data_IF_709850887669
#
_entry.id   IF_709850887669
#
_cell.length_a   1.000
_cell.length_b   1.000
_cell.length_c   1.000
_cell.angle_alpha   90.00
_cell.angle_beta   90.00
_cell.angle_gamma   90.00
#
_symmetry.space_group_name_H-M   'P 1'
#
loop_
_entity.id
_entity.type
_entity.pdbx_description
1 polymer ?
#
# COMPACT_ATOMS: atom_id res chain seq x y z
N UNK A 1 -5.49 -7.58 -1.57
CA UNK A 1 -5.50 -6.17 -1.63
C UNK A 1 -5.63 -5.54 -0.16
N UNK A 2 -4.71 -4.78 -0.14
CA UNK A 2 -5.05 -3.84 1.22
C UNK A 2 -5.49 -2.44 0.79
N UNK A 3 -6.16 -2.33 2.13
CA UNK A 3 -6.41 -0.40 2.86
C UNK A 3 -6.45 -0.14 3.94
N UNK A 4 -6.11 1.35 3.78
CA UNK A 4 -5.31 1.66 4.99
C UNK A 4 -5.94 2.16 6.11
N UNK A 5 -6.31 0.52 6.52
CA UNK A 5 -7.14 0.56 8.15
C UNK A 5 -6.65 -0.33 9.07
N UNK A 6 -6.38 0.11 10.29
CA UNK A 6 -5.44 0.10 11.07
C UNK A 6 -6.37 -1.29 11.87
N UNK A 7 -5.51 -2.57 12.04
CA UNK A 7 -5.83 -3.88 12.35
C UNK A 7 -6.29 -3.70 13.86
N UNK A 8 -5.51 -3.00 14.66
CA UNK A 8 -6.05 -2.34 16.00
C UNK A 8 -7.30 -1.95 16.28
N UNK A 9 -7.67 -1.26 15.53
CA UNK A 9 -9.08 -0.10 15.60
C UNK A 9 -10.36 -0.50 14.83
N UNK A 10 -9.71 -1.20 13.75
CA UNK A 10 -10.98 -1.84 12.50
C UNK A 10 -11.14 -0.59 11.99
N UNK A 11 -10.36 0.83 12.00
CA UNK A 11 -11.21 1.97 11.16
C UNK A 11 -9.75 2.83 10.31
N UNK A 12 -9.73 3.26 9.65
CA UNK A 12 -9.05 3.60 8.56
C UNK A 12 -8.61 5.12 9.41
N UNK A 13 -7.32 5.01 9.11
CA UNK A 13 -5.75 5.54 9.62
C UNK A 13 -6.08 7.48 9.57
N UNK A 14 -5.93 7.80 10.81
CA UNK A 14 -5.81 9.03 10.32
C UNK A 14 -4.90 9.53 9.59
N UNK A 15 -5.05 10.88 8.75
CA UNK A 15 -3.89 11.99 8.61
C UNK A 15 -4.29 11.34 6.53
N UNK A 16 -3.51 12.17 5.90
CA UNK A 16 -3.09 12.00 4.46
C UNK A 16 -2.71 10.84 3.81
N UNK A 17 -2.16 11.42 2.36
CA UNK A 17 -1.56 10.33 1.62
C UNK A 17 -0.08 9.41 2.16
N UNK A 18 0.75 10.17 2.98
CA UNK A 18 1.48 9.47 3.56
C UNK A 18 0.99 8.32 4.54
N UNK A 19 0.21 8.90 5.49
CA UNK A 19 -0.25 7.93 6.74
C UNK A 19 -0.64 6.99 5.90
N UNK A 20 -1.90 7.12 5.27
CA UNK A 20 -2.50 5.79 4.72
C UNK A 20 -1.26 5.05 4.16
N UNK A 21 -0.27 5.58 2.98
CA UNK A 21 0.39 4.62 2.93
C UNK A 21 1.49 3.64 3.34
N UNK A 22 2.06 4.53 4.72
CA UNK A 22 2.74 4.22 5.09
C UNK A 22 1.77 2.54 6.41
N UNK A 23 0.05 2.72 6.62
CA UNK A 23 -0.56 1.86 7.09
C UNK A 23 -0.89 0.77 6.08
N UNK A 24 -1.17 1.12 4.64
CA UNK A 24 -1.14 0.09 3.90
C UNK A 24 -0.18 -1.04 3.81
N UNK A 25 1.39 -0.28 3.58
CA UNK A 25 2.36 -0.89 3.62
C UNK A 25 2.80 -1.30 4.33
N UNK A 26 2.19 -1.41 5.53
CA UNK A 26 2.45 -2.21 7.23
C UNK A 26 1.46 -3.76 6.99
N UNK A 27 0.11 -3.23 6.45
CA UNK A 27 -0.39 -3.97 6.33
C UNK A 27 -0.03 -5.25 5.35
N UNK A 28 -0.14 -5.07 4.14
CA UNK A 28 1.00 -5.60 3.33
C UNK A 28 2.07 -6.98 3.98
N UNK A 29 3.13 -6.12 4.87
CA UNK A 29 4.16 -6.67 5.39
C UNK A 29 3.50 -7.57 6.62
N UNK A 30 2.31 -7.60 7.21
CA UNK A 30 1.68 -8.33 8.04
C UNK A 30 1.56 -9.48 7.48
N UNK A 31 0.70 -9.40 6.51
CA UNK A 31 0.10 -10.58 5.57
C UNK A 31 1.35 -11.63 5.38
N UNK A 32 2.26 -10.71 4.53
CA UNK A 32 3.41 -11.54 3.82
C UNK A 32 3.87 -12.30 5.25
N UNK A 33 4.31 -11.89 6.62
CA UNK A 33 4.85 -12.76 7.74
C UNK A 33 4.06 -13.69 8.16
N UNK A 34 2.50 -13.58 8.36
CA UNK A 34 1.73 -15.03 8.52
C UNK A 34 1.55 -15.86 7.17
N UNK A 35 2.34 -15.33 6.43
CA UNK A 35 2.65 -16.48 5.25
C UNK A 35 3.95 -16.74 5.10
N UNK A 36 4.80 -16.27 5.88
CA UNK A 36 6.48 -16.70 6.61
C UNK A 36 7.26 -16.20 5.25
N UNK A 37 6.69 -14.73 4.79
CA UNK A 37 7.08 -14.46 3.89
C UNK A 37 7.88 -13.13 3.76
N UNK A 38 9.06 -12.68 2.97
CA UNK A 38 9.10 -11.14 3.48
C UNK A 38 8.63 -10.63 2.10
N UNK A 39 9.35 -9.43 2.26
CA UNK A 39 8.91 -8.05 1.25
C UNK A 39 9.64 -8.25 -0.21
N UNK A 40 10.69 -9.37 0.44
CA UNK A 40 11.34 -9.40 -1.32
C UNK A 40 10.91 -10.50 -1.94
N UNK A 41 10.13 -11.05 -1.89
CA UNK A 41 9.31 -11.85 -2.72
C UNK A 41 8.28 -11.24 -3.25
N UNK A 42 7.82 -9.98 -3.40
CA UNK A 42 6.90 -9.19 -3.92
C UNK A 42 7.40 -8.65 -5.56
N UNK A 43 6.94 -9.27 -6.60
CA UNK A 43 7.14 -9.00 -7.75
C UNK A 43 6.84 -7.94 -8.91
N UNK A 44 5.24 -7.36 -8.22
CA UNK A 44 4.27 -6.55 -8.72
C UNK A 44 3.35 -5.62 -7.46
N UNK A 45 2.86 -4.90 -8.09
CA UNK A 45 2.43 -3.74 -7.19
C UNK A 45 1.58 -3.22 -7.72
N UNK A 46 -0.10 -3.08 -7.60
CA UNK A 46 -0.89 -2.86 -8.16
C UNK A 46 -1.26 -1.59 -7.08
N UNK A 47 -0.93 -0.17 -7.37
CA UNK A 47 -0.90 1.13 -6.50
C UNK A 47 -2.67 1.63 -7.42
N UNK A 48 -3.67 2.08 -6.28
CA UNK A 48 -5.03 2.83 -6.78
C UNK A 48 -5.11 4.32 -6.14
N UNK A 49 -5.27 5.28 -7.05
CA UNK A 49 -4.85 6.07 -6.24
C UNK A 49 -6.30 6.79 -6.55
N UNK A 50 -6.66 8.07 -5.69
CA UNK A 50 -8.18 8.91 -5.72
C UNK A 50 -7.59 10.04 -6.26
N UNK A 51 -6.41 10.23 -6.25
CA UNK A 51 -5.51 11.74 -6.62
C UNK A 51 -4.24 11.48 -7.36
N UNK A 52 -4.18 11.25 -8.20
CA UNK A 52 -2.71 11.12 -9.02
C UNK A 52 -1.60 12.21 -8.50
N UNK A 53 -2.07 13.51 -7.63
CA UNK A 53 -1.17 14.03 -7.11
C UNK A 53 -0.60 13.68 -6.22
N UNK A 54 -1.01 12.54 -5.10
CA UNK A 54 -0.55 12.36 -4.33
C UNK A 54 0.84 11.13 -5.06
N UNK A 55 0.63 11.23 -5.64
CA UNK A 55 2.02 9.87 -6.24
C UNK A 55 3.52 10.03 -5.64
N UNK A 56 4.10 10.99 -5.47
CA UNK A 56 5.09 11.43 -5.19
C UNK A 56 4.98 10.85 -3.92
N UNK A 57 4.23 11.71 -2.84
CA UNK A 57 4.35 11.43 -1.33
C UNK A 57 3.75 10.41 -1.68
N UNK A 58 3.21 9.60 -1.81
CA UNK A 58 2.97 7.51 -1.89
C UNK A 58 4.58 7.07 -2.02
N UNK A 59 5.05 7.42 -3.77
CA UNK A 59 6.16 6.73 -3.93
C UNK A 59 7.48 7.19 -2.68
N UNK A 60 7.23 8.56 -2.13
CA UNK A 60 8.82 8.58 -0.88
C UNK A 60 8.38 8.16 0.31
N UNK A 61 7.07 7.06 0.86
CA UNK A 61 6.66 6.27 1.76
C UNK A 61 7.36 5.23 1.23
N UNK A 62 6.54 4.39 -0.12
CA UNK A 62 7.02 3.09 -0.76
C UNK A 62 8.45 2.77 -0.69
N UNK A 63 9.18 3.86 -0.95
CA UNK A 63 10.85 3.29 -1.31
C UNK A 63 11.81 3.32 0.27
N UNK A 64 10.88 3.28 1.42
CA UNK A 64 11.47 3.02 2.98
C UNK A 64 11.14 2.07 2.93
N UNK A 65 10.04 1.10 2.63
CA UNK A 65 9.70 -0.55 2.40
C UNK A 65 10.42 -1.22 1.94
N UNK A 66 10.79 -0.75 0.39
CA UNK A 66 11.50 -1.45 -0.71
C UNK A 66 12.72 -0.63 -1.01
N UNK A 67 14.21 -0.17 -0.23
CA UNK A 67 14.54 0.39 -0.27
C UNK A 67 16.30 0.16 -1.33
N UNK A 68 16.01 -1.38 -2.05
CA UNK A 68 17.09 -1.96 -2.99
C UNK A 68 16.64 -2.60 -3.80
N UNK A 69 15.35 -3.53 -4.09
CA UNK A 69 14.55 -3.79 -4.50
C UNK A 69 13.32 -3.89 -4.54
N UNK A 70 12.83 -3.12 -5.92
CA UNK A 70 11.27 -2.26 -5.73
C UNK A 70 10.76 -3.66 -7.14
N UNK A 71 9.73 -4.24 -6.98
CA UNK A 71 8.80 -4.55 -7.49
C UNK A 71 8.42 -3.59 -8.11
N UNK A 72 7.55 -4.57 -9.70
CA UNK A 72 7.23 -3.44 -11.31
C UNK A 72 5.92 -3.04 -10.36
N UNK A 73 5.33 -1.70 -10.64
CA UNK A 73 4.49 -0.90 -9.87
C UNK A 73 3.31 -0.90 -11.08
N UNK A 74 2.46 -0.73 -11.29
CA UNK A 74 1.20 -0.05 -11.78
C UNK A 74 0.48 0.54 -11.46
N UNK A 75 0.17 2.19 -11.47
CA UNK A 75 -0.42 3.12 -10.77
C UNK A 75 -1.87 3.66 -11.65
N UNK A 76 -2.97 3.10 -10.67
CA UNK A 76 -4.09 2.74 -11.05
C UNK A 76 -5.24 4.21 -11.01
N UNK A 77 -5.52 5.66 -11.80
CA UNK A 77 -6.50 6.30 -11.05
C UNK A 77 -8.00 5.84 -10.85
N UNK A 78 -8.86 6.02 -9.52
CA UNK A 78 -9.93 5.82 -9.50
C UNK A 78 -10.63 6.95 -8.89
N UNK A 79 -11.89 6.97 -9.46
CA UNK A 79 -12.84 8.23 -8.52
C UNK A 79 -13.04 7.83 -6.99
N UNK A 80 -13.20 6.62 -6.88
CA UNK A 80 -13.27 6.59 -5.18
C UNK A 80 -12.65 4.70 -4.48
N UNK A 81 -12.45 4.87 -3.43
CA UNK A 81 -12.02 3.29 -2.90
C UNK A 81 -13.62 2.59 -2.18
N UNK A 82 -13.23 1.29 -1.59
CA UNK A 82 -14.12 0.83 -0.72
C UNK A 82 -14.81 1.37 0.69
N UNK A 83 -13.12 2.26 0.90
CA UNK A 83 -13.87 2.73 2.10
C UNK A 83 -13.75 4.45 2.09
N UNK A 84 -14.78 4.88 2.48
CA UNK A 84 -14.77 6.14 2.16
C UNK A 84 -13.72 7.07 3.36
N UNK A 85 -13.01 7.80 2.33
CA UNK A 85 -11.64 8.92 2.87
C UNK A 85 -10.41 8.23 2.62
N UNK A 86 -10.80 7.00 2.09
CA UNK A 86 -9.35 5.79 1.66
C UNK A 86 -8.55 6.95 0.76
N UNK A 87 -7.33 7.05 0.00
CA UNK A 87 -7.13 7.80 -1.00
C UNK A 87 -5.98 7.16 -1.69
N UNK A 88 -5.94 5.54 -1.06
CA UNK A 88 -4.30 5.19 -1.64
C UNK A 88 -5.61 3.37 -1.42
N UNK A 89 -5.24 2.48 -2.33
CA UNK A 89 -5.13 1.08 -1.90
C UNK A 89 -4.20 0.13 -2.77
N UNK A 90 -3.93 -0.55 -2.22
CA UNK A 90 -2.41 -1.73 -2.43
C UNK A 90 -2.80 -3.07 -2.85
N UNK A 91 -2.42 -3.73 -4.69
CA UNK A 91 -2.47 -5.16 -4.73
C UNK A 91 -1.27 -5.37 -4.69
N UNK A 92 -0.87 -6.43 -4.07
CA UNK A 92 0.42 -7.27 -4.50
C UNK A 92 0.41 -8.59 -4.82
N UNK A 93 1.46 -8.57 -5.49
CA UNK A 93 1.55 -10.59 -6.09
C UNK A 93 3.21 -10.50 -5.92
N UNK A 94 2.74 -11.99 -4.92
CA UNK A 94 4.28 -12.27 -4.44
C UNK A 94 4.76 -13.53 -5.11
N UNK A 95 5.56 -14.04 -5.62
CA UNK A 95 6.69 -14.97 -5.98
C UNK A 95 7.95 -15.90 -5.38
N UNK A 96 7.20 -16.90 -4.97
CA UNK A 96 7.92 -17.22 -3.84
C UNK A 96 9.19 -18.00 -5.21
#
# INVERSE_FOLDING_TARGET
MQLPIDPATGKLVEGGIREQTAQVLKNCEAVMKEAFLGLHVIVKTNVFLTNLGDFEAFNEVYKTFFPEIKPAMSVIPVSELLVKGAVVMVDMVACK
#
